data_IF_972839706241
#
_entry.id   IF_972839706241
#
_cell.length_a   1.000
_cell.length_b   1.000
_cell.length_c   1.000
_cell.angle_alpha   90.00
_cell.angle_beta   90.00
_cell.angle_gamma   90.00
#
_symmetry.space_group_name_H-M   'P 1'
#
loop_
_entity.id
_entity.type
_entity.pdbx_description
1 polymer ?
#
# COMPACT_ATOMS: atom_id res chain seq x y z
N UNK A 1 25.15 26.07 -19.20
CA UNK A 1 23.96 26.64 -18.93
C UNK A 1 22.90 25.63 -18.27
N UNK A 2 23.43 26.07 -16.75
CA UNK A 2 22.39 25.50 -15.86
C UNK A 2 21.12 25.22 -15.88
N UNK A 3 21.04 23.75 -15.73
CA UNK A 3 19.70 23.41 -15.96
C UNK A 3 18.05 24.44 -15.29
N UNK A 4 17.01 24.67 -15.98
CA UNK A 4 15.94 25.62 -15.16
C UNK A 4 15.65 24.66 -13.87
N UNK A 5 15.73 25.55 -12.73
CA UNK A 5 15.38 24.61 -11.41
C UNK A 5 13.98 24.08 -11.48
N UNK A 6 12.96 24.55 -12.38
CA UNK A 6 11.76 23.36 -12.03
C UNK A 6 12.19 22.01 -12.78
N UNK A 7 12.98 21.77 -13.49
CA UNK A 7 13.22 20.30 -13.88
C UNK A 7 14.12 19.39 -13.06
N UNK A 8 14.72 20.60 -11.60
CA UNK A 8 15.14 19.79 -10.57
C UNK A 8 14.18 18.83 -9.88
N UNK A 9 14.97 17.65 -9.50
CA UNK A 9 13.83 16.83 -8.34
C UNK A 9 14.94 16.97 -7.31
N UNK A 10 14.58 17.20 -6.24
CA UNK A 10 15.06 17.36 -4.96
C UNK A 10 15.42 16.49 -4.43
N UNK A 11 14.60 15.25 -4.32
CA UNK A 11 13.90 13.89 -3.67
C UNK A 11 14.79 13.00 -5.02
N UNK A 12 14.87 12.97 -6.66
CA UNK A 12 15.82 12.08 -7.08
C UNK A 12 16.86 12.48 -6.78
N UNK A 13 17.89 13.97 -6.57
CA UNK A 13 19.26 13.76 -6.21
C UNK A 13 19.64 13.66 -4.88
N UNK A 14 18.42 13.77 -3.87
CA UNK A 14 18.64 13.19 -2.91
C UNK A 14 18.46 11.44 -2.46
N UNK A 15 17.72 10.86 -3.42
CA UNK A 15 17.93 9.03 -3.88
C UNK A 15 19.07 8.40 -3.64
N UNK A 16 20.15 9.31 -5.29
CA UNK A 16 20.81 8.86 -5.77
C UNK A 16 22.36 9.12 -5.03
N UNK A 17 21.83 10.25 -3.94
CA UNK A 17 23.12 9.96 -3.48
C UNK A 17 23.24 9.28 -1.89
N UNK A 18 22.10 8.37 -1.42
CA UNK A 18 22.34 7.47 -0.44
C UNK A 18 22.76 6.24 -1.14
N UNK A 19 23.39 5.91 -2.30
CA UNK A 19 24.17 4.94 -2.45
C UNK A 19 24.03 3.55 -2.48
N UNK A 20 22.39 3.45 -2.27
CA UNK A 20 21.70 2.31 -2.71
C UNK A 20 20.70 2.19 -3.96
N UNK A 21 20.82 0.50 -4.60
CA UNK A 21 19.89 0.54 -5.67
C UNK A 21 19.05 1.56 -5.72
N UNK A 22 18.70 2.17 -7.36
CA UNK A 22 17.02 2.95 -7.22
C UNK A 22 16.67 2.10 -8.35
N UNK A 23 15.68 1.19 -8.47
CA UNK A 23 14.74 0.39 -9.31
C UNK A 23 13.53 1.07 -9.82
N UNK A 24 13.42 1.19 -11.04
CA UNK A 24 11.89 1.80 -11.89
C UNK A 24 11.41 0.89 -12.93
N UNK A 25 9.89 0.31 -12.98
CA UNK A 25 9.71 -0.62 -13.38
C UNK A 25 8.06 -0.48 -13.10
N UNK A 26 7.24 -1.00 -13.82
CA UNK A 26 5.72 -0.78 -13.79
C UNK A 26 5.09 -1.93 -12.23
N UNK A 27 6.09 -2.80 -11.84
CA UNK A 27 5.68 -3.62 -10.58
C UNK A 27 6.95 -4.61 -10.91
N UNK A 28 7.15 -4.87 -9.25
CA UNK A 28 8.56 -5.69 -8.66
C UNK A 28 7.98 -6.58 -8.00
N UNK A 29 8.94 -7.86 -8.26
CA UNK A 29 8.86 -8.87 -6.71
C UNK A 29 9.92 -8.44 -5.82
N UNK A 30 9.50 -8.01 -4.62
CA UNK A 30 10.30 -6.90 -3.51
C UNK A 30 11.28 -8.42 -2.74
N UNK A 31 10.74 -9.47 -3.11
CA UNK A 31 11.20 -11.00 -2.34
C UNK A 31 12.31 -11.25 -3.05
N UNK A 32 12.58 -10.80 -4.08
CA UNK A 32 13.58 -11.26 -4.59
C UNK A 32 14.80 -9.80 -5.77
N UNK A 33 14.01 -8.52 -5.17
CA UNK A 33 15.12 -7.55 -5.60
C UNK A 33 15.84 -7.57 -4.95
N UNK A 34 17.03 -6.65 -5.70
CA UNK A 34 18.61 -6.66 -5.37
C UNK A 34 18.72 -5.30 -4.25
N UNK A 35 18.94 -5.41 -3.38
CA UNK A 35 19.97 -4.56 -2.04
C UNK A 35 21.05 -4.24 -2.02
N UNK A 36 21.57 -3.32 -1.39
CA UNK A 36 22.69 -3.10 -0.94
C UNK A 36 23.04 -2.02 -0.20
N UNK A 37 23.87 -2.71 0.50
CA UNK A 37 24.51 -1.56 1.60
C UNK A 37 24.25 -0.12 2.20
N UNK A 38 23.41 -0.18 2.84
CA UNK A 38 22.21 1.72 3.21
C UNK A 38 23.35 2.10 4.53
N UNK A 39 23.96 3.06 4.44
CA UNK A 39 24.82 3.64 5.71
C UNK A 39 23.92 4.29 6.57
N UNK A 40 23.08 4.85 6.24
CA UNK A 40 22.11 5.88 6.50
C UNK A 40 21.19 4.95 7.56
N UNK A 41 20.76 4.15 6.78
CA UNK A 41 19.61 2.92 7.46
C UNK A 41 20.53 2.27 8.51
N UNK A 42 21.63 2.16 8.21
CA UNK A 42 21.85 0.34 8.98
C UNK A 42 21.81 -1.14 8.28
N UNK A 43 21.91 -1.18 7.36
CA UNK A 43 20.57 -2.43 7.01
C UNK A 43 21.14 -2.19 5.58
N UNK A 44 20.83 -3.27 4.71
CA UNK A 44 20.76 -3.19 3.12
C UNK A 44 19.33 -2.95 2.86
N UNK A 45 19.27 -1.92 1.87
CA UNK A 45 17.80 -1.75 1.13
C UNK A 45 18.43 -1.31 -0.35
N UNK A 46 16.98 -0.78 -0.84
CA UNK A 46 16.31 -0.28 -2.23
C UNK A 46 15.37 0.66 -2.44
N UNK A 47 15.30 1.49 -3.23
CA UNK A 47 14.18 2.29 -3.40
C UNK A 47 13.92 1.44 -5.08
N UNK A 48 12.38 1.12 -4.43
CA UNK A 48 11.82 0.90 -6.08
C UNK A 48 10.57 1.67 -6.26
N UNK A 49 10.63 2.46 -7.50
CA UNK A 49 9.59 3.42 -7.38
C UNK A 49 8.44 2.80 -8.89
N UNK A 50 7.76 2.28 -8.46
CA UNK A 50 6.44 2.20 -9.49
C UNK A 50 6.48 3.05 -10.38
N UNK A 51 6.03 2.97 -11.56
CA UNK A 51 6.06 3.77 -12.68
C UNK A 51 4.28 4.25 -12.88
N UNK A 52 3.34 3.66 -12.14
CA UNK A 52 2.36 4.16 -11.82
C UNK A 52 1.92 5.04 -10.68
N UNK A 53 3.10 5.44 -9.75
CA UNK A 53 3.57 6.38 -8.76
C UNK A 53 2.77 8.28 -9.11
N UNK A 54 2.38 8.51 -8.15
CA UNK A 54 2.55 9.71 -8.57
C UNK A 54 4.12 10.35 -7.65
N UNK A 55 3.91 11.47 -7.37
CA UNK A 55 4.82 12.36 -6.94
C UNK A 55 5.18 12.40 -5.37
N UNK A 56 3.95 11.91 -4.45
CA UNK A 56 3.73 11.70 -3.14
C UNK A 56 4.47 10.67 -2.22
N UNK A 57 4.53 9.46 -2.79
CA UNK A 57 5.28 8.45 -1.94
C UNK A 57 6.41 7.69 -3.01
N UNK A 58 7.09 6.94 -2.14
CA UNK A 58 7.75 6.03 -2.85
C UNK A 58 7.66 4.76 -2.00
N UNK A 59 8.77 3.75 -2.43
CA UNK A 59 8.71 1.93 -1.75
C UNK A 59 10.09 2.05 -1.18
N UNK A 60 10.67 1.74 -0.25
CA UNK A 60 11.94 1.63 0.50
C UNK A 60 11.81 0.10 0.89
N UNK A 61 12.50 -0.32 0.19
CA UNK A 61 12.67 -1.77 0.89
C UNK A 61 13.98 -2.14 1.45
N UNK A 62 13.71 -2.69 2.76
CA UNK A 62 14.64 -2.83 3.85
C UNK A 62 14.58 -4.27 4.00
N UNK A 63 15.97 -4.80 4.10
CA UNK A 63 16.61 -5.82 4.26
C UNK A 63 17.15 -6.03 5.76
N UNK A 64 16.79 -6.89 6.42
CA UNK A 64 17.47 -6.85 7.96
C UNK A 64 18.35 -7.99 7.83
N UNK A 65 19.65 -8.21 8.18
CA UNK A 65 20.63 -9.65 8.55
C UNK A 65 19.87 -10.09 9.66
N UNK A 66 20.07 -11.55 9.66
CA UNK A 66 20.00 -12.47 10.49
C UNK A 66 20.31 -11.89 12.17
N UNK A 67 19.59 -11.73 13.47
CA UNK A 67 20.01 -10.40 14.57
C UNK A 67 20.16 -9.38 14.11
N UNK A 68 20.40 -8.68 13.17
CA UNK A 68 20.27 -7.75 12.52
C UNK A 68 19.42 -6.35 13.01
N UNK A 69 19.89 -5.33 13.16
CA UNK A 69 18.96 -3.94 13.35
C UNK A 69 19.61 -2.85 12.66
N UNK A 70 18.32 -2.38 11.91
CA UNK A 70 18.72 -0.78 11.81
C UNK A 70 19.27 0.60 12.81
N UNK A 71 20.01 0.89 12.47
CA UNK A 71 20.55 2.33 13.22
C UNK A 71 19.25 2.76 13.53
N UNK A 72 19.15 3.87 15.03
CA UNK A 72 18.07 4.72 15.39
C UNK A 72 18.14 5.56 13.83
N UNK A 73 16.37 5.68 13.70
CA UNK A 73 15.68 6.47 12.85
C UNK A 73 14.94 7.36 13.43
N UNK A 74 14.78 8.49 12.93
CA UNK A 74 14.04 9.93 12.82
C UNK A 74 14.21 10.81 11.32
N UNK A 75 12.69 11.27 11.60
CA UNK A 75 12.29 11.78 9.72
C UNK A 75 10.88 12.16 9.88
N UNK A 76 10.68 13.45 9.21
CA UNK A 76 9.48 14.10 9.28
C UNK A 76 8.23 13.58 8.14
N UNK A 77 8.96 12.43 7.63
CA UNK A 77 8.06 11.93 6.52
C UNK A 77 7.44 10.66 7.29
N UNK A 78 5.65 10.44 6.66
CA UNK A 78 5.35 9.78 7.07
C UNK A 78 5.74 8.18 6.54
N UNK A 79 5.42 7.04 7.29
CA UNK A 79 5.75 6.46 6.65
C UNK A 79 4.60 4.76 7.20
N UNK A 80 4.22 3.84 6.13
CA UNK A 80 3.55 2.83 6.46
C UNK A 80 4.10 1.45 5.80
N UNK A 81 4.51 0.90 7.06
CA UNK A 81 5.60 -0.40 7.05
C UNK A 81 4.79 -1.56 6.51
N UNK A 82 4.75 -2.58 5.44
CA UNK A 82 4.07 -3.71 5.26
C UNK A 82 5.21 -4.85 5.65
N UNK A 83 5.49 -5.75 6.17
CA UNK A 83 6.53 -6.83 6.19
C UNK A 83 5.99 -7.74 5.88
N UNK A 84 7.18 -7.88 4.36
CA UNK A 84 7.25 -8.64 3.16
C UNK A 84 7.87 -10.28 3.87
N UNK A 85 8.48 -10.69 4.57
CA UNK A 85 9.16 -11.86 4.92
C UNK A 85 9.69 -11.53 6.35
N UNK A 86 10.03 -12.67 6.98
CA UNK A 86 10.65 -12.56 8.44
C UNK A 86 9.43 -12.15 9.69
N UNK A 87 10.40 -12.21 10.63
CA UNK A 87 9.86 -11.91 11.92
C UNK A 87 10.82 -11.34 12.59
N UNK A 88 10.27 -9.84 13.72
CA UNK A 88 10.79 -9.26 14.18
C UNK A 88 10.36 -8.37 15.49
N UNK A 89 10.75 -6.73 15.68
CA UNK A 89 10.44 -6.06 16.58
C UNK A 89 10.37 -4.65 16.28
N UNK A 90 10.13 -3.59 15.97
CA UNK A 90 10.43 -1.91 16.06
C UNK A 90 10.02 -1.73 17.55
N UNK A 91 11.16 -1.08 17.91
CA UNK A 91 11.08 -0.04 18.99
C UNK A 91 10.50 1.49 18.61
N UNK A 92 9.71 1.92 19.18
CA UNK A 92 9.03 3.52 18.83
C UNK A 92 9.29 4.16 20.09
N UNK A 93 9.78 5.93 20.34
CA UNK A 93 10.66 6.42 21.41
C UNK A 93 9.45 7.51 21.43
N UNK A 94 8.19 7.22 22.08
CA UNK A 94 6.88 8.38 22.49
C UNK A 94 7.45 9.40 23.42
N UNK A 95 8.25 9.67 24.28
CA UNK A 95 8.91 10.33 25.03
C UNK A 95 10.09 9.98 25.76
N UNK A 96 11.07 10.87 26.25
CA UNK A 96 12.05 10.94 27.04
C UNK A 96 12.35 9.63 27.07
N UNK A 97 11.46 8.61 28.46
CA UNK A 97 11.50 7.58 29.23
C UNK A 97 10.28 6.68 28.88
N UNK A 98 9.99 7.02 27.66
CA UNK A 98 8.65 5.96 26.85
C UNK A 98 9.07 5.53 25.63
N UNK A 99 9.05 4.61 25.86
CA UNK A 99 9.51 3.47 24.81
C UNK A 99 8.31 2.36 24.39
N UNK A 100 7.42 2.63 22.97
CA UNK A 100 6.78 1.26 22.70
C UNK A 100 7.83 0.49 21.98
N UNK A 101 7.18 -0.97 22.29
CA UNK A 101 8.07 -1.99 21.15
C UNK A 101 6.75 -2.88 21.13
N UNK A 102 6.40 -3.71 19.77
CA UNK A 102 5.82 -4.31 19.09
C UNK A 102 6.57 -5.11 18.39
N UNK A 103 5.73 -6.45 18.35
CA UNK A 103 6.52 -7.62 17.30
C UNK A 103 5.53 -7.76 16.46
N UNK A 104 6.55 -8.03 15.16
CA UNK A 104 5.96 -8.44 13.59
C UNK A 104 6.33 -9.36 13.56
N UNK A 105 5.44 -10.20 12.25
CA UNK A 105 5.53 -11.45 11.20
C UNK A 105 5.60 -10.96 9.92
N UNK A 106 5.59 -12.01 8.98
CA UNK A 106 5.21 -12.18 7.62
C UNK A 106 3.66 -10.84 7.26
N UNK A 107 3.59 -10.17 6.68
CA UNK A 107 2.16 -10.21 6.65
C UNK A 107 1.53 -9.06 7.54
N UNK A 108 2.33 -8.39 8.66
CA UNK A 108 2.46 -7.27 9.73
C UNK A 108 2.17 -5.81 8.72
N UNK A 109 1.50 -4.90 9.29
CA UNK A 109 1.15 -3.46 8.86
C UNK A 109 1.60 -3.10 9.75
N UNK A 110 2.27 -1.67 9.55
CA UNK A 110 1.94 -0.73 10.72
C UNK A 110 2.72 0.75 10.27
N UNK A 111 2.49 1.70 11.09
CA UNK A 111 2.80 2.74 10.57
C UNK A 111 3.99 3.62 11.99
N UNK A 112 4.59 4.45 11.65
CA UNK A 112 5.47 5.09 12.18
C UNK A 112 5.13 6.53 13.08
N UNK A 113 4.72 7.08 13.84
CA UNK A 113 4.33 8.02 14.42
C UNK A 113 5.55 9.06 13.86
N UNK A 114 4.56 10.40 13.28
CA UNK A 114 5.21 11.29 12.62
C UNK A 114 7.05 11.80 13.95
N UNK A 115 7.86 11.90 13.17
CA UNK A 115 9.17 12.35 13.68
C UNK A 115 9.62 11.84 15.07
N UNK A 116 9.12 10.20 15.16
CA UNK A 116 9.53 9.59 16.61
C UNK A 116 10.74 8.94 16.33
N UNK A 117 11.56 8.58 16.78
CA UNK A 117 12.69 7.90 16.90
C UNK A 117 11.83 6.75 17.20
N UNK A 118 12.62 5.75 15.95
CA UNK A 118 12.65 4.35 16.02
C UNK A 118 13.65 3.39 15.47
N UNK A 119 13.58 2.24 15.58
CA UNK A 119 14.74 1.07 15.38
C UNK A 119 13.80 -0.31 15.24
N UNK A 120 14.20 -0.69 13.98
CA UNK A 120 13.84 -2.79 13.25
C UNK A 120 14.44 -3.36 14.16
N UNK A 121 14.05 -4.11 14.20
CA UNK A 121 15.32 -5.71 14.74
C UNK A 121 14.83 -6.79 14.34
N UNK A 122 15.48 -8.01 13.68
CA UNK A 122 15.07 -8.77 13.38
C UNK A 122 15.11 -9.63 14.73
N UNK A 123 14.22 -10.76 14.67
CA UNK A 123 14.17 -11.77 15.59
C UNK A 123 14.35 -13.12 15.02
N UNK A 124 14.92 -13.13 14.04
CA UNK A 124 15.59 -14.63 13.65
C UNK A 124 17.02 -14.46 13.58
N UNK A 125 18.04 -15.60 13.86
CA UNK A 125 18.95 -15.82 14.56
C UNK A 125 19.60 -15.99 12.45
N UNK A 126 18.82 -16.80 11.93
CA UNK A 126 19.09 -17.41 10.74
C UNK A 126 18.52 -17.06 9.77
N UNK A 127 17.88 -15.99 9.53
CA UNK A 127 16.64 -15.61 7.93
C UNK A 127 16.73 -14.21 8.26
N UNK A 128 16.93 -13.22 6.91
CA UNK A 128 16.82 -11.88 6.98
C UNK A 128 15.29 -11.76 7.09
N UNK A 129 14.82 -10.48 7.07
CA UNK A 129 13.61 -10.29 7.42
C UNK A 129 13.31 -8.81 6.38
N UNK A 130 12.82 -8.80 5.07
CA UNK A 130 12.39 -7.93 4.58
C UNK A 130 11.20 -6.91 4.58
N UNK A 131 11.28 -5.80 4.92
CA UNK A 131 10.28 -5.05 4.69
C UNK A 131 10.04 -3.59 3.34
N UNK A 132 9.01 -4.22 3.52
CA UNK A 132 8.00 -2.52 2.68
C UNK A 132 7.62 -1.00 3.12
N UNK A 133 8.70 0.04 2.90
CA UNK A 133 7.99 1.09 3.62
C UNK A 133 7.82 2.02 2.13
N UNK A 134 6.15 2.47 2.73
CA UNK A 134 5.67 3.36 1.69
C UNK A 134 5.64 4.32 3.11
N UNK A 135 6.42 5.74 1.75
CA UNK A 135 7.03 6.66 2.45
C UNK A 135 5.98 7.45 2.09
N UNK A 136 5.87 9.45 2.64
CA UNK A 136 5.45 10.38 2.11
C UNK A 136 7.09 11.33 1.81
N UNK A 137 8.42 10.41 1.92
CA UNK A 137 9.76 11.14 1.81
C UNK A 137 9.79 12.09 0.56
N UNK A 138 8.88 11.66 -1.26
CA UNK A 138 9.00 12.53 -2.13
C UNK A 138 8.38 14.33 -2.14
N UNK A 139 6.87 13.63 -1.27
CA UNK A 139 6.79 14.98 -1.11
C UNK A 139 7.59 16.11 -0.57
N UNK A 140 7.75 15.56 1.10
CA UNK A 140 8.59 16.29 2.06
C UNK A 140 9.76 17.03 1.32
N UNK A 141 10.75 15.54 0.89
CA UNK A 141 11.86 16.28 0.20
C UNK A 141 11.63 17.67 -0.43
N UNK A 142 10.95 17.09 -1.72
CA UNK A 142 10.71 18.29 -2.87
C UNK A 142 10.17 19.51 -2.55
N UNK A 143 9.62 20.01 -1.19
CA UNK A 143 8.71 20.84 -0.01
C UNK A 143 9.53 21.68 0.16
N UNK A 144 10.59 20.70 1.29
CA UNK A 144 11.42 21.55 2.20
C UNK A 144 12.89 21.14 1.40
N UNK A 145 13.67 20.86 0.26
CA UNK A 145 14.89 20.88 0.13
C UNK A 145 15.97 21.01 1.02
N UNK A 146 15.75 20.53 2.25
CA UNK A 146 16.55 20.50 3.39
C UNK A 146 16.74 19.17 4.12
N UNK A 147 18.07 18.71 4.08
CA UNK A 147 18.07 17.03 4.51
C UNK A 147 18.12 17.47 6.42
N UNK A 148 18.31 18.52 6.81
CA UNK A 148 18.58 18.32 8.25
C UNK A 148 17.50 18.64 8.57
N UNK A 149 16.72 19.57 8.27
CA UNK A 149 15.36 19.55 8.33
C UNK A 149 14.47 18.50 8.69
N UNK A 150 14.45 17.49 7.38
CA UNK A 150 13.90 16.69 7.25
C UNK A 150 14.24 15.30 8.54
N UNK A 151 16.12 15.05 8.57
CA UNK A 151 16.10 13.91 9.38
C UNK A 151 16.52 14.51 10.53
N UNK A 152 16.99 15.64 11.16
CA UNK A 152 17.24 16.04 12.11
C UNK A 152 16.65 17.28 13.11
N UNK A 153 14.91 17.13 12.54
CA UNK A 153 13.98 18.17 13.58
C UNK A 153 13.93 17.66 14.37
N UNK A 154 13.95 18.56 15.82
CA UNK A 154 13.54 17.91 17.27
C UNK A 154 11.89 18.45 17.24
N UNK A 155 11.41 18.22 16.28
CA UNK A 155 9.55 19.01 16.90
C UNK A 155 9.11 17.17 16.92
N UNK A 156 8.57 17.12 18.45
CA UNK A 156 8.03 16.07 18.99
C UNK A 156 6.18 16.47 18.37
N UNK A 157 5.53 15.50 17.71
CA UNK A 157 4.40 15.43 17.25
C UNK A 157 3.40 14.38 18.28
N UNK A 158 3.68 14.75 19.97
CA UNK A 158 3.25 14.05 20.57
C UNK A 158 1.24 14.05 20.86
N UNK A 159 0.74 14.99 20.15
CA UNK A 159 -0.81 14.73 19.81
C UNK A 159 -1.12 13.61 19.06
N UNK A 160 -0.20 13.19 17.51
CA UNK A 160 0.49 12.21 16.82
C UNK A 160 0.46 10.38 17.20
N UNK A 161 0.60 10.63 18.65
CA UNK A 161 1.37 9.51 18.79
C UNK A 161 0.31 8.08 19.10
N UNK A 162 -1.00 8.21 19.26
CA UNK A 162 -2.19 7.20 19.72
C UNK A 162 -2.51 7.01 21.23
N UNK A 163 -3.04 5.79 20.92
CA UNK A 163 -3.16 5.15 22.58
C UNK A 163 -2.44 4.54 22.80
N UNK A 164 -2.02 3.57 23.63
CA UNK A 164 -0.72 2.65 23.89
C UNK A 164 -1.30 1.29 23.06
N UNK A 165 -2.38 0.66 22.94
CA UNK A 165 -3.61 -0.37 22.43
C UNK A 165 -3.35 -0.15 21.00
N UNK A 166 -3.06 0.58 20.21
CA UNK A 166 -2.66 0.63 19.10
C UNK A 166 -1.49 0.41 18.57
N UNK A 167 -0.55 0.14 19.75
CA UNK A 167 0.81 -0.81 19.00
C UNK A 167 1.12 -2.16 19.90
N UNK A 168 -0.72 -2.61 19.98
CA UNK A 168 -0.56 -3.80 20.58
C UNK A 168 -1.00 -4.74 19.52
N UNK A 169 -1.65 -4.14 18.17
CA UNK A 169 -2.57 -4.51 17.85
C UNK A 169 -4.34 -4.60 17.78
N UNK A 170 -4.52 -3.88 18.89
CA UNK A 170 -5.56 -3.18 19.38
C UNK A 170 -5.77 -1.67 18.40
N UNK A 171 -7.22 -1.69 17.71
CA UNK A 171 -7.65 -0.29 17.63
C UNK A 171 -9.21 -0.49 17.54
N UNK A 172 -9.51 1.04 16.85
CA UNK A 172 -11.06 1.83 17.39
C UNK A 172 -11.65 1.53 15.77
N UNK A 173 -12.96 0.94 15.71
CA UNK A 173 -13.46 0.50 14.61
C UNK A 173 -14.19 1.43 14.27
N UNK A 174 -14.54 1.79 13.33
CA UNK A 174 -15.35 3.25 12.70
C UNK A 174 -16.10 2.93 11.25
N UNK A 175 -17.57 2.80 11.79
CA UNK A 175 -18.56 3.02 10.55
C UNK A 175 -18.63 4.29 9.95
N UNK A 176 -18.20 4.17 8.58
CA UNK A 176 -17.91 5.26 7.59
C UNK A 176 -19.48 5.50 6.94
N UNK A 177 -20.24 5.00 6.76
CA UNK A 177 -20.72 5.35 4.91
C UNK A 177 -21.08 3.62 5.29
N UNK A 178 -22.51 3.02 4.62
CA UNK A 178 -23.30 1.76 4.22
C UNK A 178 -22.13 0.84 3.42
N UNK A 179 -21.91 -0.07 3.99
CA UNK A 179 -19.99 -0.89 3.16
C UNK A 179 -18.96 -0.55 3.92
N UNK A 180 -18.48 0.59 4.25
CA UNK A 180 -17.58 0.91 4.57
C UNK A 180 -17.24 1.58 5.75
N UNK A 181 -15.70 0.81 6.35
CA UNK A 181 -15.71 0.85 7.35
C UNK A 181 -14.28 0.98 7.17
N UNK A 182 -13.39 1.69 8.78
CA UNK A 182 -12.20 1.75 9.13
C UNK A 182 -11.60 1.56 10.53
N UNK A 183 -10.21 0.62 10.21
CA UNK A 183 -10.03 0.46 11.39
C UNK A 183 -8.66 1.55 11.56
N UNK A 184 -8.82 2.27 12.61
CA UNK A 184 -7.83 3.16 13.87
C UNK A 184 -6.99 1.84 14.22
N UNK A 185 -5.53 2.53 14.36
CA UNK A 185 -4.51 1.71 15.03
C UNK A 185 -3.67 1.94 14.24
N UNK A 186 -1.85 1.99 15.02
CA UNK A 186 -0.95 1.35 14.73
C UNK A 186 -0.32 0.62 14.02
N UNK A 187 -0.74 -0.46 14.33
CA UNK A 187 -0.36 -1.43 14.19
C UNK A 187 -1.31 -2.65 14.22
N UNK A 188 -1.03 -3.86 13.12
CA UNK A 188 -2.31 -5.02 12.58
C UNK A 188 -1.01 -6.24 12.68
N UNK A 189 -0.85 -7.10 13.31
CA UNK A 189 -0.38 -7.98 13.60
C UNK A 189 -0.24 -9.00 12.34
N UNK A 190 -0.95 -9.37 11.66
CA UNK A 190 -1.59 -10.53 10.07
C UNK A 190 -2.35 -10.17 9.66
N UNK A 191 -2.08 -9.32 8.31
CA UNK A 191 -3.34 -9.45 7.55
C UNK A 191 -4.10 -10.30 6.69
N UNK A 192 -3.62 -11.58 7.03
CA UNK A 192 -4.11 -12.36 6.55
C UNK A 192 -5.18 -13.20 6.89
N UNK A 193 -5.54 -12.84 8.26
CA UNK A 193 -6.47 -13.29 9.73
C UNK A 193 -7.07 -12.07 10.03
N UNK A 194 -6.58 -11.02 9.30
CA UNK A 194 -7.69 -9.74 9.83
C UNK A 194 -8.98 -9.65 9.22
N UNK A 195 -10.23 -9.83 9.68
CA UNK A 195 -11.46 -9.56 9.83
C UNK A 195 -11.89 -8.68 8.66
N UNK A 196 -12.37 -8.60 7.52
CA UNK A 196 -13.03 -7.80 6.94
C UNK A 196 -14.05 -7.60 6.71
N UNK A 197 -15.21 -6.65 5.99
CA UNK A 197 -16.68 -6.27 5.86
C UNK A 197 -16.71 -6.45 4.50
N UNK A 198 -17.97 -6.90 4.45
CA UNK A 198 -18.56 -7.28 2.70
C UNK A 198 -18.83 -5.89 2.40
N UNK A 199 -18.65 -5.52 1.61
CA UNK A 199 -18.86 -4.26 0.54
C UNK A 199 -19.05 -4.26 -1.00
N UNK A 200 -20.40 -5.14 -1.22
CA UNK A 200 -21.23 -5.34 -2.34
C UNK A 200 -20.85 -4.71 -3.85
N UNK A 201 -20.88 -3.09 -3.21
CA UNK A 201 -20.85 -2.03 -4.31
C UNK A 201 -19.44 -2.19 -5.27
N UNK A 202 -18.51 -2.79 -4.85
CA UNK A 202 -17.00 -3.27 -5.26
C UNK A 202 -17.21 -4.65 -6.35
N UNK A 203 -18.55 -5.00 -6.21
CA UNK A 203 -18.94 -6.51 -6.66
C UNK A 203 -17.85 -7.85 -6.07
N UNK A 204 -18.40 -9.21 -7.00
CA UNK A 204 -17.81 -10.35 -6.43
C UNK A 204 -17.87 -10.59 -5.04
N UNK A 205 -18.84 -10.30 -4.19
CA UNK A 205 -19.09 -10.78 -2.65
C UNK A 205 -17.63 -10.49 -1.75
N UNK A 206 -17.03 -9.18 -2.47
CA UNK A 206 -15.67 -8.80 -1.62
C UNK A 206 -16.06 -7.77 -0.46
N UNK A 207 -14.91 -8.26 -0.21
CA UNK A 207 -14.67 -7.70 1.47
C UNK A 207 -13.77 -6.61 1.73
N UNK A 208 -13.66 -5.23 2.56
CA UNK A 208 -12.82 -4.59 2.92
C UNK A 208 -13.15 -3.66 4.08
N UNK A 209 -11.69 -3.27 4.02
CA UNK A 209 -11.44 -2.49 5.46
C UNK A 209 -10.69 -1.45 5.34
N UNK A 210 -10.55 -0.01 6.03
CA UNK A 210 -9.50 0.69 5.67
C UNK A 210 -8.71 0.89 6.94
N UNK A 211 -7.78 1.40 6.25
CA UNK A 211 -6.96 1.32 7.74
C UNK A 211 -6.63 3.09 8.26
N UNK A 212 -6.62 3.90 9.30
CA UNK A 212 -6.44 4.74 9.64
C UNK A 212 -4.96 4.74 10.63
N UNK A 213 -3.73 5.48 10.01
CA UNK A 213 -2.61 4.86 10.54
C UNK A 213 -1.88 5.67 11.29
N UNK A 214 -1.60 5.72 12.63
CA UNK A 214 -0.39 6.61 12.71
C UNK A 214 -1.00 8.37 12.95
N UNK A 215 -2.36 8.21 13.08
CA UNK A 215 -2.71 9.78 13.41
C UNK A 215 -2.35 10.65 11.86
N UNK A 216 -2.12 10.02 10.79
CA UNK A 216 -1.26 10.25 9.56
C UNK A 216 -2.15 10.65 8.32
N UNK A 217 -1.56 11.10 7.33
CA UNK A 217 -1.88 11.59 6.43
C UNK A 217 -2.13 10.46 5.02
N UNK A 218 -1.42 9.24 5.20
CA UNK A 218 -1.18 8.21 4.86
C UNK A 218 -2.00 7.19 5.31
N UNK A 219 -2.43 6.28 4.08
CA UNK A 219 -3.78 5.19 4.80
C UNK A 219 -3.30 3.69 3.77
N UNK A 220 -3.97 2.90 4.53
CA UNK A 220 -4.05 1.70 3.94
C UNK A 220 -5.58 1.46 3.74
N UNK A 221 -5.70 0.43 3.00
CA UNK A 221 -7.04 -0.68 2.93
C UNK A 221 -6.45 -1.79 1.88
N UNK A 222 -6.93 -2.81 3.09
CA UNK A 222 -7.31 -4.47 2.51
C UNK A 222 -8.85 -4.63 1.93
N UNK A 223 -8.28 -5.32 0.66
CA UNK A 223 -9.89 -5.86 -0.66
C UNK A 223 -9.49 -7.42 -0.03
N UNK A 224 -10.77 -8.16 -0.46
CA UNK A 224 -10.55 -9.61 -0.28
C UNK A 224 -11.13 -9.94 -2.01
N UNK A 225 -11.35 -11.39 -2.56
CA UNK A 225 -12.28 -11.40 -3.65
C UNK A 225 -12.00 -12.80 -3.27
N UNK A 226 -12.82 -13.50 -3.41
CA UNK A 226 -13.22 -14.85 -3.32
C UNK A 226 -12.43 -15.65 -4.49
N UNK A 227 -12.73 -17.23 -4.32
CA UNK A 227 -12.43 -17.79 -5.47
C UNK A 227 -13.22 -17.90 -6.89
N UNK A 228 -12.68 -17.68 -7.71
CA UNK A 228 -13.44 -17.82 -9.06
C UNK A 228 -14.09 -16.54 -9.31
N UNK A 229 -13.37 -15.46 -8.66
CA UNK A 229 -14.70 -13.96 -8.91
C UNK A 229 -13.28 -13.03 -9.05
N UNK A 230 -13.60 -12.01 -9.56
CA UNK A 230 -12.82 -10.70 -10.00
C UNK A 230 -13.47 -9.13 -9.45
N UNK A 231 -12.69 -8.24 -9.45
CA UNK A 231 -13.83 -6.85 -9.13
C UNK A 231 -14.03 -6.16 -10.09
N UNK A 232 -14.89 -4.97 -9.84
CA UNK A 232 -15.50 -4.07 -11.32
C UNK A 232 -14.23 -3.37 -11.59
N UNK A 233 -14.00 -2.98 -12.61
CA UNK A 233 -13.13 -1.59 -13.62
C UNK A 233 -13.15 -0.71 -12.29
N UNK A 234 -12.04 0.31 -12.21
CA UNK A 234 -12.53 1.90 -11.58
C UNK A 234 -11.39 2.53 -11.87
N UNK A 235 -11.15 3.63 -11.51
CA UNK A 235 -9.89 4.30 -11.54
C UNK A 235 -10.26 5.63 -10.68
N UNK A 236 -8.69 5.86 -10.37
CA UNK A 236 -8.73 7.04 -9.27
C UNK A 236 -7.41 7.79 -9.15
N UNK A 237 -7.15 8.25 -8.62
CA UNK A 237 -5.60 9.35 -8.63
C UNK A 237 -4.30 8.63 -8.35
N UNK A 238 -2.69 8.92 -8.37
CA UNK A 238 -1.55 7.98 -8.56
C UNK A 238 -1.69 7.67 -7.26
N UNK A 239 -0.82 7.25 -7.09
CA UNK A 239 0.16 6.97 -5.28
C UNK A 239 -0.56 5.82 -4.64
N UNK A 240 -1.34 5.09 -5.05
CA UNK A 240 -1.91 3.87 -4.37
C UNK A 240 -0.77 2.55 -4.82
N UNK A 241 0.20 2.07 -3.98
CA UNK A 241 1.08 1.07 -4.07
C UNK A 241 0.37 0.16 -3.35
N UNK A 242 -0.14 -1.45 -4.13
CA UNK A 242 -0.60 -2.52 -4.23
C UNK A 242 0.46 -3.60 -3.71
N UNK A 243 0.00 -4.38 -2.83
CA UNK A 243 0.38 -5.60 -2.15
C UNK A 243 -0.31 -6.69 -1.88
N UNK A 244 -0.35 -7.80 -2.94
CA UNK A 244 -0.48 -8.65 -2.83
C UNK A 244 -0.10 -9.78 -1.27
N UNK A 245 -1.45 -9.98 -0.71
CA UNK A 245 -0.88 -10.49 0.73
C UNK A 245 -1.44 -11.57 0.84
N UNK A 246 -2.38 -12.53 0.19
CA UNK A 246 -2.94 -14.31 -0.32
C UNK A 246 -2.95 -14.11 -1.77
N UNK A 247 -3.27 -15.33 -1.85
CA UNK A 247 -3.19 -15.54 -3.32
C UNK A 247 -2.60 -15.43 -4.30
N UNK A 248 -2.42 -15.03 -5.61
CA UNK A 248 -2.52 -14.75 -6.80
C UNK A 248 -3.43 -14.49 -7.73
N UNK A 249 -2.86 -13.59 -9.25
CA UNK A 249 -3.61 -13.59 -10.16
C UNK A 249 -3.13 -12.01 -10.62
N UNK A 250 -3.84 -11.61 -11.71
CA UNK A 250 -3.32 -10.26 -12.74
C UNK A 250 -4.52 -9.22 -12.30
N UNK A 251 -3.80 -8.11 -12.54
CA UNK A 251 -4.60 -6.57 -12.90
C UNK A 251 -4.46 -6.60 -14.76
N UNK A 252 -5.62 -5.81 -15.22
CA UNK A 252 -5.40 -5.69 -16.28
C UNK A 252 -5.48 -3.84 -16.36
N UNK A 253 -4.73 -2.79 -16.88
CA UNK A 253 -4.70 -1.73 -16.77
C UNK A 253 -4.73 -1.23 -18.26
N UNK A 254 -5.79 -0.11 -18.26
CA UNK A 254 -6.04 0.56 -19.77
C UNK A 254 -6.50 2.29 -19.38
N UNK A 255 -6.32 2.53 -20.68
CA UNK A 255 -6.76 4.24 -20.41
C UNK A 255 -8.29 4.39 -21.07
N UNK A 256 -8.94 5.32 -21.00
CA UNK A 256 -10.27 5.03 -21.77
C UNK A 256 -10.11 5.20 -23.28
N UNK A 257 -10.63 4.19 -24.23
CA UNK A 257 -10.16 4.42 -25.78
C UNK A 257 -8.99 3.85 -26.12
N UNK A 258 -8.26 3.07 -25.08
CA UNK A 258 -7.44 2.31 -25.31
C UNK A 258 -7.79 0.80 -26.13
N UNK A 259 -6.85 0.31 -26.80
CA UNK A 259 -7.13 -1.09 -27.52
C UNK A 259 -7.28 -2.04 -27.06
N UNK A 260 -5.91 -2.02 -26.62
CA UNK A 260 -5.46 -2.97 -25.53
C UNK A 260 -5.11 -2.61 -24.13
N UNK A 261 -4.91 -4.04 -23.59
CA UNK A 261 -5.26 -4.13 -21.71
C UNK A 261 -3.30 -4.27 -21.06
N UNK A 262 -2.64 -3.61 -20.71
CA UNK A 262 -1.48 -3.72 -19.73
C UNK A 262 -1.65 -4.76 -19.23
N UNK A 263 -1.46 -5.93 -18.95
CA UNK A 263 -1.35 -6.90 -17.74
C UNK A 263 0.29 -6.77 -16.64
N UNK A 264 -0.30 -6.58 -15.48
CA UNK A 264 0.22 -7.35 -14.79
C UNK A 264 0.08 -8.01 -13.44
N UNK A 265 0.95 -9.16 -13.65
CA UNK A 265 0.72 -10.22 -12.88
C UNK A 265 1.11 -10.18 -11.70
N UNK A 266 0.78 -10.59 -10.41
CA UNK A 266 0.76 -10.48 -9.07
C UNK A 266 0.69 -11.56 -8.28
N UNK A 267 1.87 -11.84 -7.25
CA UNK A 267 1.91 -12.97 -6.07
C UNK A 267 2.36 -12.07 -4.72
N UNK A 268 2.44 -12.63 -3.62
CA UNK A 268 2.95 -12.34 -2.47
C UNK A 268 4.20 -12.12 -2.57
N UNK A 269 4.80 -10.47 -2.33
CA UNK A 269 5.84 -9.96 -2.57
C UNK A 269 5.91 -9.08 -3.70
N UNK A 270 4.99 -9.33 -4.64
CA UNK A 270 4.37 -7.74 -5.47
C UNK A 270 4.53 -7.12 -5.14
N UNK A 271 4.83 -5.44 -5.80
CA UNK A 271 4.37 -4.06 -5.68
C UNK A 271 3.57 -3.63 -7.00
N UNK A 272 2.95 -3.05 -6.98
CA UNK A 272 2.39 -2.01 -8.57
C UNK A 272 1.59 -1.14 -7.88
N UNK A 273 1.53 0.21 -8.80
CA UNK A 273 0.64 1.08 -8.40
C UNK A 273 -0.11 1.26 -10.49
N UNK A 274 -1.21 1.55 -10.14
CA UNK A 274 -1.92 1.85 -11.45
C UNK A 274 -1.97 3.35 -11.09
N UNK A 275 -1.70 3.80 -12.83
CA UNK A 275 -1.19 5.21 -12.85
C UNK A 275 -2.53 6.15 -12.83
N UNK A 276 -1.99 7.50 -12.56
CA UNK A 276 -3.20 8.53 -12.54
C UNK A 276 -4.12 8.34 -13.86
N UNK A 277 -5.51 7.92 -13.09
CA UNK A 277 -6.61 8.23 -13.93
C UNK A 277 -6.97 7.01 -14.88
N UNK A 278 -5.99 5.65 -15.01
CA UNK A 278 -6.10 4.33 -15.45
C UNK A 278 -6.78 3.71 -15.02
N UNK A 279 -7.82 2.83 -15.91
CA UNK A 279 -8.82 1.68 -15.62
C UNK A 279 -7.60 1.21 -14.92
N UNK A 280 -8.18 0.50 -14.00
CA UNK A 280 -7.74 -0.93 -13.56
C UNK A 280 -8.85 -2.06 -12.53
N UNK A 281 -8.47 -2.94 -13.05
CA UNK A 281 -9.51 -4.23 -12.65
C UNK A 281 -8.74 -5.80 -12.38
N UNK A 282 -8.86 -5.98 -11.09
CA UNK A 282 -7.89 -6.97 -10.07
C UNK A 282 -8.59 -8.70 -10.27
N UNK A 283 -8.32 -9.38 -10.97
CA UNK A 283 -8.72 -10.68 -11.14
C UNK A 283 -8.04 -12.13 -10.04
N UNK A 284 -8.68 -13.01 -9.46
CA UNK A 284 -8.29 -13.77 -8.66
C UNK A 284 -7.87 -14.92 -9.24
N UNK A 285 -6.67 -15.41 -9.63
CA UNK A 285 -6.94 -16.57 -10.32
C UNK A 285 -6.05 -17.86 -9.05
N UNK A 286 -6.51 -17.65 -8.11
CA UNK A 286 -5.79 -18.78 -7.04
C UNK A 286 -6.93 -19.64 -6.82
N UNK A 287 -6.68 -21.20 -6.34
CA UNK A 287 -7.34 -21.65 -5.18
C UNK A 287 -8.26 -21.68 -4.01
N UNK A 288 -7.50 -20.45 -3.54
CA UNK A 288 -7.97 -19.61 -2.24
C UNK A 288 -8.26 -18.35 -2.41
N UNK A 289 -9.24 -17.35 -1.80
CA UNK A 289 -9.65 -16.00 -1.74
C UNK A 289 -8.05 -15.05 -1.81
N UNK A 290 -8.15 -14.28 -2.81
CA UNK A 290 -6.76 -13.51 -2.43
C UNK A 290 -7.18 -11.73 -1.75
N UNK A 291 -5.97 -11.75 -1.16
CA UNK A 291 -6.13 -10.38 -0.38
C UNK A 291 -5.29 -9.36 -0.88
N UNK A 292 -5.26 -8.19 -0.87
CA UNK A 292 -4.45 -7.43 -1.29
C UNK A 292 -4.42 -5.89 -0.59
N UNK A 293 -3.65 -5.29 -0.10
CA UNK A 293 -3.35 -4.26 0.81
C UNK A 293 -2.89 -3.20 -0.57
N UNK A 294 -3.35 -1.70 -0.60
CA UNK A 294 -2.76 -0.83 -0.85
C UNK A 294 -2.97 0.34 -0.60
N UNK A 295 -1.63 0.90 -0.34
CA UNK A 295 -0.99 2.47 0.63
C UNK A 295 -0.73 2.94 -0.13
N UNK A 296 -1.87 4.20 0.45
CA UNK A 296 -2.19 5.57 -0.09
C UNK A 296 -1.33 7.06 0.36
N UNK A 297 -1.57 7.78 0.01
CA UNK A 297 -1.37 9.17 0.55
C UNK A 297 -2.63 9.82 0.22
N UNK A 298 -3.15 10.72 1.45
CA UNK A 298 -3.97 11.85 0.94
C UNK A 298 -5.44 11.36 1.29
N UNK A 299 -6.48 11.82 1.51
CA UNK A 299 -8.07 11.67 1.38
C UNK A 299 -8.90 11.02 2.39
N UNK A 300 -8.11 10.29 3.64
CA UNK A 300 -8.81 10.05 4.56
C UNK A 300 -9.17 11.29 5.79
N UNK A 301 -8.38 12.24 5.61
CA UNK A 301 -8.46 12.67 7.46
C UNK A 301 -9.60 13.50 7.35
N UNK A 302 -10.82 13.66 6.05
CA UNK A 302 -12.41 14.10 5.78
C UNK A 302 -13.34 13.83 6.11
N UNK A 303 -13.79 12.75 6.63
CA UNK A 303 -14.74 11.55 5.70
C UNK A 303 -16.20 12.25 6.06
N UNK A 304 -16.28 12.95 6.85
CA UNK A 304 -17.21 13.37 7.43
C UNK A 304 -17.83 14.85 6.32
N UNK A 305 -17.20 15.31 5.45
CA UNK A 305 -17.32 16.50 5.07
C UNK A 305 -18.21 16.21 3.57
N UNK A 306 -19.06 16.66 3.37
CA UNK A 306 -20.17 15.77 2.50
C UNK A 306 -19.64 16.16 1.20
N UNK A 307 -19.02 17.43 0.82
CA UNK A 307 -18.27 17.37 -0.46
C UNK A 307 -16.99 16.32 -1.00
N UNK A 308 -16.70 15.71 0.23
CA UNK A 308 -15.39 14.51 0.04
C UNK A 308 -15.77 13.36 0.06
N UNK A 309 -17.12 13.57 0.24
CA UNK A 309 -18.14 12.26 0.04
C UNK A 309 -17.97 11.79 -1.75
N UNK A 310 -17.80 12.51 -2.33
CA UNK A 310 -17.92 12.83 -3.78
C UNK A 310 -16.17 12.49 -4.08
N UNK A 311 -15.15 12.24 -3.34
CA UNK A 311 -13.82 12.00 -3.79
C UNK A 311 -13.72 10.17 -3.74
N UNK A 312 -14.92 9.88 -2.44
CA UNK A 312 -14.74 8.48 -2.05
C UNK A 312 -15.83 7.57 -2.69
N UNK A 313 -16.91 8.21 -2.87
CA UNK A 313 -18.11 8.20 -3.85
C UNK A 313 -18.23 7.68 -5.20
N UNK A 314 -17.05 8.60 -6.01
CA UNK A 314 -16.77 8.46 -7.34
C UNK A 314 -16.96 6.59 -7.51
N UNK A 315 -15.55 6.22 -6.79
CA UNK A 315 -15.19 5.02 -6.97
C UNK A 315 -16.30 3.57 -6.90
N UNK A 316 -17.49 3.69 -6.35
CA UNK A 316 -18.31 2.84 -6.36
C UNK A 316 -19.64 3.49 -6.96
N UNK A 317 -19.60 4.81 -7.91
CA UNK A 317 -20.69 5.37 -8.56
C UNK A 317 -20.10 4.49 -10.17
N UNK A 318 -21.52 4.19 -11.24
CA UNK A 318 -20.79 4.10 -12.48
C UNK A 318 -20.30 5.23 -12.92
N UNK A 319 -19.43 5.23 -14.28
CA UNK A 319 -18.71 6.04 -14.99
C UNK A 319 -20.17 6.69 -15.92
N UNK A 320 -21.27 6.45 -15.77
CA UNK A 320 -22.69 7.02 -16.32
C UNK A 320 -23.52 7.28 -15.58
N UNK A 321 -23.41 7.15 -14.80
CA UNK A 321 -23.95 8.48 -13.79
C UNK A 321 -22.87 8.90 -13.17
N UNK A 322 -21.47 9.59 -13.65
CA UNK A 322 -20.53 10.32 -13.60
C UNK A 322 -19.61 10.12 -12.21
N UNK A 323 -19.38 8.39 -12.15
CA UNK A 323 -18.41 8.48 -11.15
C UNK A 323 -17.47 7.83 -12.04
N UNK A 324 -16.28 6.66 -11.06
CA UNK A 324 -15.18 6.03 -11.78
C UNK A 324 -15.32 5.05 -11.89
N UNK A 325 -16.22 3.60 -11.64
CA UNK A 325 -16.29 2.30 -11.85
C UNK A 325 -17.41 1.87 -13.09
N UNK A 326 -16.67 0.90 -13.96
CA UNK A 326 -17.45 0.11 -14.58
C UNK A 326 -18.05 -0.84 -14.07
N UNK A 327 -19.55 -1.03 -14.36
CA UNK A 327 -20.30 -2.25 -13.99
C UNK A 327 -20.18 -3.45 -15.04
N UNK A 328 -20.23 -4.46 -14.55
CA UNK A 328 -20.33 -5.96 -15.01
C UNK A 328 -20.61 -5.72 -16.30
N UNK A 329 -21.87 -4.87 -16.68
CA UNK A 329 -22.65 -5.18 -17.79
C UNK A 329 -22.14 -4.25 -18.84
N UNK A 330 -21.21 -3.29 -18.66
CA UNK A 330 -20.85 -2.32 -19.20
C UNK A 330 -18.82 -2.47 -19.67
N UNK A 331 -18.59 -3.95 -18.83
CA UNK A 331 -17.35 -3.87 -19.01
C UNK A 331 -17.12 -4.40 -20.26
N UNK A 332 -15.64 -4.33 -21.25
CA UNK A 332 -15.58 -4.67 -22.56
C UNK A 332 -15.46 -6.95 -21.48
N UNK A 333 -16.23 -7.04 -23.15
CA UNK A 333 -16.05 -8.55 -23.17
C UNK A 333 -15.10 -9.28 -23.53
N UNK A 334 -14.42 -8.86 -23.74
CA UNK A 334 -12.98 -9.51 -23.58
C UNK A 334 -12.44 -9.91 -22.05
N UNK A 335 -12.69 -8.80 -21.50
CA UNK A 335 -11.82 -8.79 -19.99
C UNK A 335 -12.30 -10.59 -19.45
N UNK A 336 -13.59 -10.37 -19.36
CA UNK A 336 -14.25 -11.88 -18.50
C UNK A 336 -14.14 -12.62 -19.42
N UNK A 337 -13.70 -12.92 -21.20
CA UNK A 337 -13.35 -14.08 -21.68
C UNK A 337 -12.01 -14.11 -21.07
N UNK A 338 -11.09 -13.30 -21.29
CA UNK A 338 -9.52 -13.18 -20.92
C UNK A 338 -9.43 -14.26 -19.49
N UNK A 339 -10.15 -13.66 -18.28
CA UNK A 339 -10.58 -14.29 -16.96
C UNK A 339 -11.05 -15.64 -17.23
N UNK A 340 -11.90 -16.35 -17.62
CA UNK A 340 -12.58 -17.30 -17.76
C UNK A 340 -12.06 -18.63 -18.54
N UNK A 341 -11.11 -17.94 -19.31
CA UNK A 341 -9.93 -18.72 -20.27
C UNK A 341 -8.68 -19.13 -19.27
N UNK A 342 -8.12 -18.09 -18.29
CA UNK A 342 -7.23 -18.28 -17.21
C UNK A 342 -7.57 -19.35 -16.31
N UNK A 343 -9.25 -18.97 -15.52
CA UNK A 343 -9.29 -19.82 -15.07
C UNK A 343 -9.66 -21.41 -15.35
N UNK A 344 -10.03 -22.06 -16.51
CA UNK A 344 -9.90 -23.15 -17.18
C UNK A 344 -8.73 -23.54 -17.50
N UNK A 345 -7.44 -23.11 -17.61
CA UNK A 345 -6.31 -23.31 -17.67
C UNK A 345 -5.55 -23.87 -16.26
N UNK A 346 -6.22 -23.39 -15.59
CA UNK A 346 -6.08 -23.61 -14.05
C UNK A 346 -7.01 -24.91 -13.23
N UNK A 347 -7.67 -25.24 -13.85
CA UNK A 347 -8.90 -25.96 -13.80
C UNK A 347 -9.89 -25.18 -11.81
N UNK A 348 -10.13 -24.16 -11.72
CA UNK A 348 -11.22 -23.33 -11.36
C UNK A 348 -11.74 -22.95 -12.08
N UNK A 349 -12.96 -23.10 -11.26
CA UNK A 349 -14.64 -22.40 -11.80
C UNK A 349 -14.61 -21.07 -11.47
N UNK A 350 -15.42 -20.79 -12.38
CA UNK A 350 -15.38 -19.35 -12.32
C UNK A 350 -17.30 -18.69 -11.66
N UNK A 351 -17.06 -18.47 -10.58
CA UNK A 351 -18.28 -17.90 -9.98
C UNK A 351 -18.67 -16.58 -10.42
N UNK A 352 -18.36 -15.83 -11.85
CA UNK A 352 -18.70 -14.58 -11.80
C UNK A 352 -20.28 -14.80 -12.76
N UNK A 353 -20.65 -15.67 -13.07
CA UNK A 353 -21.90 -16.36 -13.66
C UNK A 353 -23.16 -16.07 -12.59
N UNK A 354 -22.83 -16.35 -11.62
CA UNK A 354 -23.59 -16.09 -10.09
C UNK A 354 -24.03 -14.45 -10.18
N UNK A 355 -22.97 -13.88 -10.51
CA UNK A 355 -22.72 -12.45 -9.95
C UNK A 355 -23.42 -11.49 -10.78
N UNK A 356 -23.57 -12.35 -12.46
CA UNK A 356 -24.35 -11.53 -13.23
C UNK A 356 -26.02 -11.83 -13.68
N UNK A 357 -26.53 -13.08 -12.65
CA UNK A 357 -27.86 -12.81 -12.62
C UNK A 357 -28.31 -11.64 -12.41
N UNK A 358 -29.11 -11.11 -12.97
CA UNK A 358 -30.33 -9.93 -12.69
C UNK A 358 -31.02 -10.42 -11.54
N UNK A 359 -31.23 -9.56 -10.36
CA UNK A 359 -31.60 -9.70 -9.24
C UNK A 359 -33.44 -9.96 -9.15
#
# INVERSE_FOLDING_TARGET
MSEPRFLVDPYREWIDGEGVPVHEDFGFDLLSLDVAPWARLGARGAYALVKGRGDFVDVQLIELAPGGATAPQRHLYEAVVYVLSGRGSTSVDVAEDDRRTFEWGSSSLFALPLNTGYRHFNGSGTEPARLAAVTSLPLVMNVFRDQSFVFDNPTAFRDRLGPPEHFRGDGTFIPMRPGRHMWETNFVPDLRRFELREWAARGAAGSNIMFALADGTMHAHMSEMPVGTYKKGHRHGADFHIFPVTGHGYTLLWYEGDEDFVRVDWKHGSVYAPPDQMFHQHFNTSPEAARYLAIAFGGLRYPTLADKRATFTGMDVSVKDGGRQIEYEDEDPRIRRIYEDELRTRGIASRMGEIFQPA
#
